data_IF_875866201560
#
_entry.id   IF_875866201560
#
_cell.length_a   1.000
_cell.length_b   1.000
_cell.length_c   1.000
_cell.angle_alpha   90.00
_cell.angle_beta   90.00
_cell.angle_gamma   90.00
#
_symmetry.space_group_name_H-M   'P 1'
#
loop_
_entity.id
_entity.type
_entity.pdbx_description
1 polymer ?
#
# COMPACT_ATOMS: atom_id res chain seq x y z
N UNK A 1 19.72 10.60 -18.18
CA UNK A 1 20.13 10.97 -16.99
C UNK A 1 19.30 11.82 -16.23
N UNK A 2 19.79 13.16 -15.90
CA UNK A 2 19.41 14.33 -15.30
C UNK A 2 18.09 14.84 -15.19
N UNK A 3 17.62 14.49 -16.54
CA UNK A 3 16.07 14.70 -16.78
C UNK A 3 15.24 13.49 -16.74
N UNK A 4 15.49 12.46 -16.84
CA UNK A 4 15.08 11.07 -15.96
C UNK A 4 14.72 10.90 -14.87
N UNK A 5 15.88 11.12 -14.03
CA UNK A 5 15.64 11.43 -12.31
C UNK A 5 14.58 12.56 -12.29
N UNK A 6 14.91 13.22 -12.69
CA UNK A 6 13.49 14.93 -12.49
C UNK A 6 12.25 14.20 -12.31
N UNK A 7 12.50 13.49 -13.30
CA UNK A 7 10.90 13.16 -13.90
C UNK A 7 10.60 11.62 -12.89
N UNK A 8 11.28 10.68 -12.37
CA UNK A 8 10.77 10.07 -11.27
C UNK A 8 10.76 10.82 -10.01
N UNK A 9 11.94 11.49 -9.81
CA UNK A 9 11.07 11.82 -8.24
C UNK A 9 10.36 13.11 -8.39
N UNK A 10 9.81 13.33 -9.64
CA UNK A 10 8.46 14.50 -10.05
C UNK A 10 7.33 13.37 -9.28
N UNK A 11 7.16 12.19 -10.49
CA UNK A 11 6.35 10.93 -9.83
C UNK A 11 6.30 10.36 -8.42
N UNK A 12 7.63 10.29 -8.17
CA UNK A 12 7.29 10.04 -6.78
C UNK A 12 6.99 10.85 -5.39
N UNK A 13 7.18 12.04 -5.79
CA UNK A 13 6.61 13.84 -5.01
C UNK A 13 5.01 13.60 -5.47
N UNK A 14 5.08 13.22 -6.48
CA UNK A 14 3.33 13.25 -6.36
C UNK A 14 2.38 12.49 -6.01
N UNK A 15 2.99 10.86 -5.94
CA UNK A 15 2.57 9.68 -5.46
C UNK A 15 2.60 9.76 -4.23
N UNK A 16 3.60 10.52 -3.45
CA UNK A 16 3.59 10.42 -2.29
C UNK A 16 2.59 11.61 -1.56
N UNK A 17 2.83 12.70 -2.30
CA UNK A 17 1.71 13.70 -2.09
C UNK A 17 0.37 13.23 -1.86
N UNK A 18 -0.28 12.65 -3.10
CA UNK A 18 -1.41 12.34 -3.64
C UNK A 18 -1.81 11.10 -2.61
N UNK A 19 -0.91 9.99 -2.10
CA UNK A 19 -1.16 8.76 -0.65
C UNK A 19 -1.53 9.35 0.39
N UNK A 20 -0.20 10.55 0.63
CA UNK A 20 -0.46 11.61 2.19
C UNK A 20 -2.22 12.18 2.22
N UNK A 21 -1.97 12.84 1.03
CA UNK A 21 -4.12 13.80 1.13
C UNK A 21 -4.67 12.55 1.11
N UNK A 22 -4.72 11.17 0.42
CA UNK A 22 -6.30 10.24 0.50
C UNK A 22 -6.10 9.81 1.80
N UNK A 23 -4.74 9.37 2.68
CA UNK A 23 -4.62 8.84 4.20
C UNK A 23 -5.32 9.71 4.79
N UNK A 24 -4.68 11.77 5.14
CA UNK A 24 -5.68 12.58 5.68
C UNK A 24 -6.91 12.40 5.42
N UNK A 25 -7.45 12.36 4.10
CA UNK A 25 -8.98 12.07 3.84
C UNK A 25 -9.92 11.19 5.01
N UNK A 26 -8.80 10.48 4.52
CA UNK A 26 -10.09 8.88 4.93
C UNK A 26 -9.42 9.09 6.54
N UNK A 27 -8.74 9.34 7.16
CA UNK A 27 -8.46 9.28 8.62
C UNK A 27 -9.32 10.78 9.14
N UNK A 28 -10.01 11.31 8.44
CA UNK A 28 -10.97 13.07 9.11
C UNK A 28 -12.35 12.54 8.86
N UNK A 29 -12.50 11.73 7.71
CA UNK A 29 -14.09 10.95 7.23
C UNK A 29 -14.02 9.95 7.63
N UNK A 30 -15.32 9.55 8.34
CA UNK A 30 -15.82 8.67 8.74
C UNK A 30 -16.69 7.67 7.75
N UNK A 31 -16.48 7.44 7.06
CA UNK A 31 -17.46 7.23 5.72
C UNK A 31 -18.52 6.06 5.62
N UNK A 32 -18.30 5.35 6.56
CA UNK A 32 -18.93 4.36 7.04
C UNK A 32 -19.93 4.94 7.83
N UNK A 33 -19.80 6.32 8.26
CA UNK A 33 -21.49 6.82 9.21
C UNK A 33 -22.33 7.58 8.03
N UNK A 34 -21.64 7.74 6.68
CA UNK A 34 -22.54 7.80 5.45
C UNK A 34 -23.11 7.29 4.75
N UNK A 35 -22.17 5.81 4.99
CA UNK A 35 -22.91 4.39 4.41
C UNK A 35 -23.93 3.63 5.16
N UNK A 36 -23.70 3.79 6.26
CA UNK A 36 -24.69 3.00 7.53
C UNK A 36 -25.66 3.87 7.69
N UNK A 37 -26.83 3.23 7.48
CA UNK A 37 -28.19 3.42 8.02
C UNK A 37 -27.97 3.45 10.00
N UNK A 38 -27.05 2.71 10.77
CA UNK A 38 -27.03 3.13 12.10
C UNK A 38 -25.64 3.56 12.34
N UNK A 39 -26.05 4.99 13.57
CA UNK A 39 -24.70 5.79 13.43
C UNK A 39 -23.84 4.64 14.31
N UNK A 40 -22.58 4.60 13.93
CA UNK A 40 -21.09 4.32 14.48
C UNK A 40 -20.89 5.24 16.11
N UNK A 41 -21.81 4.80 17.09
CA UNK A 41 -21.50 5.77 18.41
C UNK A 41 -20.24 5.43 19.08
N UNK A 42 -19.16 4.24 18.84
CA UNK A 42 -18.29 4.03 19.78
C UNK A 42 -17.28 4.26 18.18
N UNK A 43 -16.13 5.25 18.55
CA UNK A 43 -14.85 5.33 18.17
C UNK A 43 -13.47 4.71 18.65
N UNK A 44 -13.40 4.04 18.14
CA UNK A 44 -12.21 2.75 19.18
C UNK A 44 -10.90 3.60 17.85
N UNK A 45 -10.08 3.15 19.18
CA UNK A 45 -8.66 4.15 18.84
C UNK A 45 -8.01 3.56 17.87
N UNK A 46 -8.39 2.19 17.53
CA UNK A 46 -7.47 1.19 16.57
C UNK A 46 -8.64 2.20 15.44
N UNK A 47 -9.40 2.87 15.26
CA UNK A 47 -10.50 3.06 14.00
C UNK A 47 -9.97 4.07 13.08
N UNK A 48 -9.22 4.83 13.46
CA UNK A 48 -8.66 5.78 12.68
C UNK A 48 -7.76 5.12 11.67
N UNK A 49 -6.70 4.11 12.25
CA UNK A 49 -6.43 3.56 11.07
C UNK A 49 -6.25 2.66 10.30
N UNK A 50 -7.24 1.74 10.89
CA UNK A 50 -8.12 1.20 10.58
C UNK A 50 -8.44 1.62 8.63
N UNK A 51 -9.22 3.25 8.69
CA UNK A 51 -9.86 3.46 7.95
C UNK A 51 -8.78 3.81 6.87
N UNK A 52 -7.72 4.61 7.56
CA UNK A 52 -6.61 4.89 6.73
C UNK A 52 -5.54 3.65 5.58
N UNK A 53 -5.64 2.29 6.59
CA UNK A 53 -5.36 1.17 6.04
C UNK A 53 -6.25 0.54 5.33
N UNK A 54 -7.39 0.43 4.75
CA UNK A 54 -8.35 0.37 4.13
C UNK A 54 -8.35 1.28 2.91
N UNK A 55 -8.53 2.17 3.08
CA UNK A 55 -7.94 3.24 1.68
C UNK A 55 -7.19 3.02 0.94
N UNK A 56 -5.51 2.56 1.44
CA UNK A 56 -4.29 2.52 1.24
C UNK A 56 -4.35 1.18 0.66
N UNK A 57 -5.03 0.43 1.06
CA UNK A 57 -5.28 -1.19 0.58
C UNK A 57 -5.99 -1.11 -1.08
N UNK A 58 -7.25 -0.05 -1.00
CA UNK A 58 -8.06 0.31 -2.19
C UNK A 58 -6.89 0.92 -3.40
N UNK A 59 -6.27 2.07 -2.59
CA UNK A 59 -5.31 2.69 -4.04
C UNK A 59 -4.73 1.57 -4.43
N UNK A 60 -3.94 0.69 -3.20
CA UNK A 60 -2.88 -0.45 -3.91
C UNK A 60 -3.68 -0.80 -5.03
N UNK A 61 -4.84 -1.48 -4.80
CA UNK A 61 -5.48 -2.12 -5.98
C UNK A 61 -5.14 -1.89 -7.12
N UNK A 62 -5.82 -0.53 -7.57
CA UNK A 62 -6.20 0.37 -8.59
C UNK A 62 -4.87 0.42 -9.40
N UNK A 63 -3.40 1.32 -8.14
CA UNK A 63 -2.69 1.44 -8.43
C UNK A 63 -1.57 0.19 -8.96
N UNK A 64 -2.00 -0.67 -8.59
CA UNK A 64 -1.02 -2.35 -9.03
C UNK A 64 -1.55 -2.82 -10.08
N UNK A 65 -3.27 -2.53 -10.16
CA UNK A 65 -3.31 -2.88 -11.40
C UNK A 65 -3.36 -2.31 -13.26
N UNK A 66 -2.74 -1.15 -12.57
CA UNK A 66 -2.11 -0.38 -14.12
C UNK A 66 -0.61 -0.17 -13.80
N UNK A 67 -0.42 -0.90 -12.83
CA UNK A 67 1.26 -0.46 -12.37
C UNK A 67 2.29 -0.47 -14.06
N UNK A 68 3.32 -0.02 -14.29
CA UNK A 68 4.17 -0.26 -15.54
C UNK A 68 4.87 0.36 -15.62
N UNK A 69 5.80 -0.12 -16.85
CA UNK A 69 7.70 0.98 -16.74
C UNK A 69 6.82 2.34 -17.52
N UNK A 70 5.83 2.26 -18.11
CA UNK A 70 5.44 3.50 -18.46
C UNK A 70 4.75 4.32 -17.61
N UNK A 71 4.48 3.91 -16.69
CA UNK A 71 3.54 4.88 -15.56
C UNK A 71 4.28 4.74 -14.47
N UNK A 72 5.40 5.69 -14.27
CA UNK A 72 6.12 5.82 -13.24
C UNK A 72 5.64 6.21 -12.13
N UNK A 73 3.85 7.44 -11.86
CA UNK A 73 3.59 7.64 -11.49
C UNK A 73 2.74 6.64 -10.46
N UNK A 74 1.95 5.28 -11.02
CA UNK A 74 1.01 4.34 -10.93
C UNK A 74 2.25 3.33 -9.62
N UNK A 75 3.79 3.40 -10.23
CA UNK A 75 4.67 2.71 -9.83
C UNK A 75 4.80 2.66 -8.43
N UNK A 76 4.87 4.55 -8.45
CA UNK A 76 5.31 4.90 -6.97
C UNK A 76 4.09 5.15 -6.18
N UNK A 77 3.05 4.96 -6.67
CA UNK A 77 1.51 5.05 -6.09
C UNK A 77 1.32 3.73 -5.52
N UNK A 78 1.43 2.78 -6.13
CA UNK A 78 1.73 1.61 -5.70
C UNK A 78 2.63 1.03 -4.02
N UNK A 79 3.76 1.74 -4.25
CA UNK A 79 4.33 1.60 -3.34
C UNK A 79 4.38 2.30 -2.54
N UNK A 80 4.05 3.69 -2.27
CA UNK A 80 3.63 4.94 -0.93
C UNK A 80 2.54 3.70 -0.24
N UNK A 81 1.17 3.51 -1.20
CA UNK A 81 0.44 3.27 -0.37
C UNK A 81 0.24 1.82 0.15
N UNK A 82 1.33 0.72 -0.48
CA UNK A 82 1.69 -0.54 0.51
C UNK A 82 2.45 -0.04 2.06
N UNK A 83 3.13 1.15 2.00
CA UNK A 83 4.16 1.54 2.82
C UNK A 83 3.03 2.19 3.68
N UNK A 84 2.41 3.07 3.67
CA UNK A 84 0.96 3.78 4.28
C UNK A 84 0.39 2.50 4.59
N UNK A 85 -0.34 1.65 4.26
CA UNK A 85 -0.96 0.52 4.38
C UNK A 85 0.24 0.01 5.72
N UNK A 86 0.70 -0.69 5.62
CA UNK A 86 1.35 -1.26 6.58
C UNK A 86 1.65 -0.55 7.87
N UNK A 87 2.06 0.89 8.05
CA UNK A 87 2.61 1.67 9.14
C UNK A 87 1.15 1.78 10.18
N UNK A 88 -0.36 2.04 9.39
CA UNK A 88 -1.74 2.39 9.66
C UNK A 88 -2.46 0.74 9.96
N UNK A 89 -1.81 -0.35 9.13
CA UNK A 89 -2.47 -1.88 9.61
C UNK A 89 -1.70 -1.81 11.11
N UNK A 90 -0.01 -1.58 11.50
CA UNK A 90 0.25 -2.31 12.28
C UNK A 90 0.50 -1.02 13.70
N UNK A 91 -0.22 0.36 13.15
CA UNK A 91 -0.46 1.28 14.32
C UNK A 91 -1.87 1.13 14.98
N UNK A 92 -3.18 0.25 13.78
CA UNK A 92 -4.04 -0.18 14.20
C UNK A 92 -4.27 -1.51 15.41
N UNK A 93 -3.16 -2.62 14.93
CA UNK A 93 -3.15 -3.35 16.23
C UNK A 93 -2.24 -2.78 17.43
N UNK A 94 -1.54 -2.02 17.46
CA UNK A 94 -0.67 -1.44 18.48
C UNK A 94 -2.05 -0.54 19.46
N UNK A 95 -2.87 -0.32 18.79
CA UNK A 95 -4.29 0.65 19.07
C UNK A 95 -5.15 -0.65 19.83
N UNK A 96 -5.17 -1.83 19.45
CA UNK A 96 -5.55 -2.84 19.62
C UNK A 96 -5.71 -3.01 20.81
N UNK A 97 -4.01 -3.52 20.91
CA UNK A 97 -3.35 -4.11 22.16
C UNK A 97 -3.38 -3.33 23.66
N UNK A 98 -3.32 -1.66 22.71
CA UNK A 98 -2.87 -0.56 24.63
C UNK A 98 -4.80 -0.77 24.70
N UNK A 99 -5.66 -0.77 24.08
CA UNK A 99 -7.03 -0.06 25.03
C UNK A 99 -8.32 -1.54 24.68
N UNK A 100 -7.73 -2.59 24.04
CA UNK A 100 -8.62 -3.73 23.73
C UNK A 100 -8.60 -4.76 24.59
N UNK A 101 -7.15 -4.61 25.21
CA UNK A 101 -6.11 -5.92 26.23
C UNK A 101 -6.28 -6.97 25.62
N UNK A 102 -5.91 -7.06 24.49
CA UNK A 102 -5.87 -7.95 23.80
C UNK A 102 -4.75 -8.68 23.57
N UNK A 103 -4.06 -9.47 23.41
CA UNK A 103 -2.81 -9.49 23.07
C UNK A 103 -2.67 -10.19 21.48
N UNK A 104 -1.66 -9.40 20.84
CA UNK A 104 -1.15 -9.38 19.34
C UNK A 104 0.20 -10.43 19.12
N UNK A 105 0.21 -11.47 18.95
CA UNK A 105 1.57 -11.89 17.96
C UNK A 105 2.18 -11.72 17.01
N UNK A 106 2.89 -10.95 16.40
CA UNK A 106 2.95 -11.45 14.58
C UNK A 106 3.76 -12.86 14.20
N UNK A 107 3.33 -12.95 13.44
CA UNK A 107 4.48 -14.28 12.43
C UNK A 107 4.54 -13.61 10.95
N UNK A 108 4.87 -14.64 10.43
CA UNK A 108 5.29 -14.09 8.96
C UNK A 108 3.84 -14.38 8.51
N UNK A 109 3.47 -13.44 7.50
CA UNK A 109 2.29 -13.21 6.97
C UNK A 109 0.65 -13.52 7.89
N UNK A 110 0.72 -13.95 8.88
CA UNK A 110 -0.12 -14.36 9.99
C UNK A 110 0.53 -13.31 10.92
N UNK A 111 -0.93 -12.97 11.98
CA UNK A 111 -1.08 -12.59 13.28
C UNK A 111 -2.01 -13.26 13.64
N UNK A 112 -1.80 -13.59 15.41
CA UNK A 112 -2.52 -14.09 16.27
C UNK A 112 -3.13 -13.09 17.14
N UNK A 113 -4.64 -13.18 17.28
CA UNK A 113 -5.25 -12.21 18.70
C UNK A 113 -6.17 -12.95 19.41
N UNK A 114 -4.96 -12.77 20.72
CA UNK A 114 -5.74 -13.64 21.40
C UNK A 114 -6.26 -12.50 22.82
N UNK A 115 -7.51 -12.93 22.94
CA UNK A 115 -8.82 -12.23 23.84
C UNK A 115 -9.15 -13.12 25.35
N UNK A 116 -9.63 -13.05 25.32
CA UNK A 116 -10.03 -13.75 27.16
C UNK A 116 -11.31 -14.84 26.21
N UNK A 117 -11.95 -14.75 25.39
CA UNK A 117 -12.99 -15.78 24.95
C UNK A 117 -12.10 -17.09 23.81
N UNK A 118 -11.09 -16.49 23.55
CA UNK A 118 -10.15 -17.77 22.65
C UNK A 118 -9.15 -17.03 21.79
N UNK A 119 -8.34 -17.47 21.08
CA UNK A 119 -7.29 -17.60 20.47
C UNK A 119 -7.75 -17.47 18.76
N UNK A 120 -7.60 -16.34 17.84
CA UNK A 120 -8.40 -16.54 16.49
C UNK A 120 -6.92 -16.17 15.97
N UNK A 121 -6.38 -16.53 14.34
CA UNK A 121 -5.85 -16.38 13.61
C UNK A 121 -6.15 -15.61 12.04
N UNK A 122 -5.18 -14.76 11.87
CA UNK A 122 -5.69 -13.68 10.93
C UNK A 122 -4.76 -13.50 9.71
N UNK A 123 -5.10 -13.16 8.89
CA UNK A 123 -4.33 -12.63 7.60
C UNK A 123 -3.34 -11.59 7.63
N UNK A 124 -1.73 -11.31 7.62
CA UNK A 124 -1.55 -10.35 7.82
C UNK A 124 -1.47 -9.70 6.35
N UNK A 125 -2.37 -9.09 6.07
CA UNK A 125 -2.55 -8.32 4.64
C UNK A 125 -1.18 -7.44 4.24
N UNK A 126 -0.74 -6.74 4.93
CA UNK A 126 -0.03 -5.40 5.33
C UNK A 126 1.64 -6.01 4.61
N UNK A 127 1.75 -7.64 5.37
CA UNK A 127 2.92 -8.21 4.60
C UNK A 127 2.68 -8.57 3.27
N UNK A 128 2.12 -9.60 3.09
CA UNK A 128 1.42 -9.88 0.92
C UNK A 128 1.70 -8.74 0.56
N UNK A 129 0.89 -7.51 0.86
CA UNK A 129 1.10 -6.66 -0.04
C UNK A 129 2.27 -5.75 0.03
N UNK A 130 3.38 -5.52 0.79
CA UNK A 130 4.14 -5.32 0.76
C UNK A 130 4.96 -6.55 -0.06
N UNK A 131 4.91 -7.85 0.12
CA UNK A 131 5.70 -8.96 -0.74
C UNK A 131 5.08 -8.58 -2.28
N UNK A 132 3.94 -8.70 -2.42
CA UNK A 132 3.57 -8.31 -3.97
C UNK A 132 4.06 -7.27 -4.41
N UNK A 133 4.07 -6.48 -3.58
CA UNK A 133 4.66 -4.85 -4.01
C UNK A 133 5.93 -4.91 -4.43
N UNK A 134 7.04 -5.83 -4.09
CA UNK A 134 8.55 -6.02 -4.15
C UNK A 134 8.35 -7.00 -5.58
N UNK A 135 7.69 -7.73 -5.92
CA UNK A 135 7.63 -8.74 -6.94
C UNK A 135 6.86 -7.86 -7.82
N UNK A 136 5.88 -7.08 -7.84
CA UNK A 136 5.83 -6.22 -9.08
C UNK A 136 6.58 -5.04 -9.57
N UNK A 137 7.53 -4.31 -8.62
CA UNK A 137 8.52 -3.35 -9.05
C UNK A 137 9.65 -3.96 -9.12
N UNK A 138 9.96 -5.61 -8.60
CA UNK A 138 11.01 -6.37 -9.70
C UNK A 138 10.89 -6.46 -10.56
N UNK A 139 9.84 -7.18 -11.56
CA UNK A 139 8.87 -7.47 -12.69
C UNK A 139 9.16 -6.34 -13.63
N UNK A 140 8.92 -5.81 -12.89
CA UNK A 140 8.68 -4.31 -13.83
C UNK A 140 9.67 -3.20 -14.18
N UNK A 141 10.90 -3.37 -13.22
CA UNK A 141 11.74 -2.74 -13.33
C UNK A 141 12.89 -4.16 -14.26
N UNK A 142 12.93 -5.30 -14.26
CA UNK A 142 13.21 -6.39 -15.10
C UNK A 142 13.13 -5.96 -17.17
N UNK A 143 12.00 -5.87 -16.56
CA UNK A 143 11.06 -5.44 -18.16
C UNK A 143 11.74 -4.86 -19.37
N UNK A 144 13.22 -4.61 -19.21
CA UNK A 144 13.81 -3.02 -19.71
C UNK A 144 13.81 -4.50 -21.21
N UNK A 145 13.69 -3.98 -22.34
CA UNK A 145 13.97 -4.01 -23.35
C UNK A 145 15.37 -4.28 -23.53
N UNK A 146 16.07 -5.23 -23.04
CA UNK A 146 17.72 -5.17 -23.56
C UNK A 146 17.39 -4.76 -25.42
N UNK A 147 17.81 -3.36 -25.87
CA UNK A 147 18.23 -2.84 -26.61
C UNK A 147 19.09 -3.94 -27.59
N UNK A 148 18.51 -4.24 -28.64
CA UNK A 148 18.88 -5.29 -29.87
C UNK A 148 19.75 -4.49 -30.62
N UNK A 149 21.17 -4.10 -29.54
CA UNK A 149 22.15 -4.19 -30.33
C UNK A 149 23.10 -4.88 -30.83
N UNK A 150 22.84 -5.37 -32.31
CA UNK A 150 23.83 -6.22 -32.62
C UNK A 150 22.44 -6.68 -33.90
N UNK A 151 22.79 -5.95 -35.20
CA UNK A 151 21.64 -6.65 -36.31
C UNK A 151 21.83 -5.65 -37.73
N UNK A 152 23.21 -5.66 -37.90
CA UNK A 152 23.00 -5.32 -39.92
C UNK A 152 22.57 -3.97 -40.40
N UNK A 153 23.63 -2.63 -39.83
CA UNK A 153 23.85 -2.09 -41.60
C UNK A 153 24.58 -2.89 -42.30
N UNK A 154 23.62 -3.62 -43.47
CA UNK A 154 24.95 -3.48 -44.20
C UNK A 154 24.61 -2.81 -45.82
N UNK A 155 25.45 -1.81 -46.04
CA UNK A 155 25.67 -0.84 -47.30
C UNK A 155 26.55 -1.77 -48.23
N UNK A 156 26.04 -1.10 -49.43
CA UNK A 156 26.29 -1.62 -50.58
C UNK A 156 25.81 -3.00 -51.14
N UNK A 157 24.83 -3.04 -52.47
CA UNK A 157 25.05 -2.79 -53.38
C UNK A 157 23.63 -1.95 -53.93
#
# INVERSE_FOLDING_TARGET
>A
MRSELKRELGAAVAALSLTLLIAALAAAAPIEGFLSAYPFMRVYPWYVYWRVAMAMFLLWIVAASFASKGNRLLCWLMVSSALVLAASHYAALVAEKAVGGVEIELLPFLYKVKARGGETLKLDVAQVVLLATLVEYIVTSRSSPRTASGGQQNPSR
#
